data_IF_227199044453
#
_entry.id   IF_227199044453
#
_cell.length_a   1.000
_cell.length_b   1.000
_cell.length_c   1.000
_cell.angle_alpha   90.00
_cell.angle_beta   90.00
_cell.angle_gamma   90.00
#
_symmetry.space_group_name_H-M   'P 1'
#
loop_
_entity.id
_entity.type
_entity.pdbx_description
1 polymer ?
#
# COMPACT_ATOMS: atom_id res chain seq x y z
N UNK A 1 2.34 -0.58 13.36
CA UNK A 1 1.61 0.58 12.77
C UNK A 1 0.58 0.53 14.31
N UNK A 2 0.43 1.69 14.33
CA UNK A 2 -0.10 2.41 15.78
C UNK A 2 -1.02 3.02 16.23
N UNK A 3 -2.30 2.56 15.28
CA UNK A 3 -3.60 3.33 15.70
C UNK A 3 -4.64 1.82 15.57
N UNK A 4 -5.83 2.54 15.53
CA UNK A 4 -7.16 1.60 15.80
C UNK A 4 -7.23 0.45 14.70
N UNK A 5 -6.48 1.21 13.66
CA UNK A 5 -6.55 -0.23 12.15
C UNK A 5 -5.19 -1.27 12.87
N UNK A 6 -5.10 -2.62 12.87
CA UNK A 6 -4.60 -3.57 13.02
C UNK A 6 -3.70 -4.29 11.63
N UNK A 7 -4.82 -3.70 10.52
CA UNK A 7 -3.96 -4.08 8.94
C UNK A 7 -4.69 -3.05 8.05
N UNK A 8 -3.29 -3.06 7.41
CA UNK A 8 -3.25 -2.22 6.61
C UNK A 8 -3.32 -2.41 4.87
N UNK A 9 -3.91 -2.36 3.82
CA UNK A 9 -4.25 -2.97 2.62
C UNK A 9 -4.33 -1.72 1.79
N UNK A 10 -2.97 -2.12 0.71
CA UNK A 10 -3.25 -1.17 -0.31
C UNK A 10 -3.02 -1.69 -2.21
N UNK A 11 -4.43 -1.32 -2.07
CA UNK A 11 -4.84 -2.01 -3.85
C UNK A 11 -4.07 -0.57 -5.38
N UNK A 12 -4.17 -1.79 -6.22
CA UNK A 12 -3.98 -0.63 -7.17
C UNK A 12 -5.47 -0.80 -8.15
N UNK A 13 -6.26 -0.15 -8.56
CA UNK A 13 -7.43 -0.58 -9.03
C UNK A 13 -7.56 0.36 -10.33
N UNK A 14 -8.08 -0.20 -11.25
CA UNK A 14 -8.47 0.49 -12.38
C UNK A 14 -9.08 2.11 -12.80
N UNK A 15 -10.27 2.21 -11.39
CA UNK A 15 -10.54 3.40 -11.22
C UNK A 15 -11.45 3.02 -10.07
N UNK A 16 -12.22 4.23 -9.31
CA UNK A 16 -13.13 4.46 -8.23
C UNK A 16 -14.14 3.46 -8.13
N UNK A 17 -14.35 2.56 -9.43
CA UNK A 17 -15.74 1.79 -9.05
C UNK A 17 -14.81 0.39 -8.72
N UNK A 18 -14.01 0.41 -8.65
CA UNK A 18 -13.59 -1.01 -9.13
C UNK A 18 -12.70 -0.78 -6.32
N UNK A 19 -12.64 0.17 -6.19
CA UNK A 19 -12.83 0.29 -4.58
C UNK A 19 -13.95 -0.80 -4.11
N UNK A 20 -15.36 -0.53 -4.36
CA UNK A 20 -16.38 -1.00 -3.98
C UNK A 20 -16.55 -2.53 -4.36
N UNK A 21 -16.26 -3.19 -5.25
CA UNK A 21 -16.78 -4.75 -5.41
C UNK A 21 -14.78 -5.13 -4.91
N UNK A 22 -13.64 -4.23 -4.54
CA UNK A 22 -12.69 -5.00 -3.63
C UNK A 22 -13.41 -4.96 -2.18
N UNK A 23 -13.61 -3.45 -1.66
CA UNK A 23 -14.18 -3.87 -0.45
C UNK A 23 -15.13 -5.23 -0.22
N UNK A 24 -16.40 -5.66 -1.32
CA UNK A 24 -16.93 -6.79 -1.02
C UNK A 24 -16.33 -8.30 -1.05
N UNK A 25 -15.21 -8.11 -2.31
CA UNK A 25 -14.86 -9.33 -2.28
C UNK A 25 -13.50 -9.70 -1.22
N UNK A 26 -13.41 -8.57 -0.04
CA UNK A 26 -12.56 -8.84 0.89
C UNK A 26 -13.47 -8.72 2.29
N UNK A 27 -14.63 -8.50 2.20
CA UNK A 27 -15.56 -8.54 3.05
C UNK A 27 -16.66 -10.04 3.42
N UNK A 28 -16.85 -10.72 1.96
CA UNK A 28 -17.18 -12.18 1.59
C UNK A 28 -15.61 -13.38 1.84
N UNK A 29 -14.37 -12.36 1.88
CA UNK A 29 -13.51 -13.42 2.29
C UNK A 29 -12.98 -13.61 3.80
N UNK A 30 -13.32 -12.31 4.08
CA UNK A 30 -12.74 -12.25 5.96
C UNK A 30 -13.97 -11.73 6.49
N UNK A 31 -14.81 -12.32 6.57
CA UNK A 31 -16.02 -11.63 7.45
C UNK A 31 -15.98 -11.39 8.84
N UNK A 32 -14.60 -11.49 9.70
CA UNK A 32 -14.99 -10.41 10.82
C UNK A 32 -13.69 -9.04 10.67
N UNK A 33 -13.49 -9.33 9.48
CA UNK A 33 -12.46 -8.03 8.98
C UNK A 33 -13.61 -6.85 9.11
N UNK A 34 -13.17 -5.23 9.72
CA UNK A 34 -13.78 -4.15 9.24
C UNK A 34 -13.03 -3.27 8.77
N UNK A 35 -13.67 -2.35 8.13
CA UNK A 35 -12.97 -1.59 7.21
C UNK A 35 -12.80 0.02 7.65
N UNK A 36 -12.48 0.39 8.83
CA UNK A 36 -12.14 1.70 9.52
C UNK A 36 -11.78 3.25 8.98
N UNK A 37 -11.02 2.86 7.91
CA UNK A 37 -10.48 4.14 7.08
C UNK A 37 -10.69 3.68 5.90
N UNK A 38 -10.65 5.04 4.81
CA UNK A 38 -10.44 4.60 3.33
C UNK A 38 -9.65 6.04 2.65
N UNK A 39 -8.52 5.87 2.13
CA UNK A 39 -7.88 6.32 1.52
C UNK A 39 -7.73 6.26 -0.04
N UNK A 40 -7.85 7.51 -1.04
CA UNK A 40 -7.25 7.15 -2.56
C UNK A 40 -6.01 7.85 -2.10
N UNK A 41 -5.39 7.45 -2.86
CA UNK A 41 -3.49 8.15 -3.35
C UNK A 41 -3.70 8.58 -5.07
N UNK A 42 -4.21 10.01 -5.30
CA UNK A 42 -4.01 10.45 -6.25
C UNK A 42 -2.28 10.52 -7.32
N UNK A 43 -1.43 10.36 -6.33
CA UNK A 43 0.03 10.43 -6.29
C UNK A 43 0.55 9.71 -5.36
N UNK A 44 1.26 8.56 -5.73
CA UNK A 44 2.72 8.48 -4.63
C UNK A 44 3.85 9.26 -4.87
N UNK A 45 4.30 9.95 -4.02
CA UNK A 45 6.02 10.21 -4.25
C UNK A 45 7.00 9.21 -3.10
N UNK A 46 7.30 8.11 -3.94
CA UNK A 46 8.21 7.20 -3.47
C UNK A 46 9.68 8.19 -3.38
N UNK A 47 10.05 8.20 -1.71
CA UNK A 47 11.28 8.26 -1.41
C UNK A 47 12.21 6.92 -1.49
N UNK A 48 13.13 6.58 -2.74
CA UNK A 48 13.44 5.19 -2.73
C UNK A 48 15.21 5.29 -2.04
N UNK A 49 14.95 4.50 -1.47
CA UNK A 49 15.92 4.74 -0.09
C UNK A 49 17.29 3.95 -0.99
N UNK A 50 18.16 3.54 0.23
CA UNK A 50 19.44 2.74 -0.15
C UNK A 50 19.07 1.83 0.00
N UNK A 51 19.80 0.39 -1.40
CA UNK A 51 20.50 -0.96 -1.20
C UNK A 51 20.90 -1.52 0.38
N UNK A 52 20.66 -2.29 0.78
CA UNK A 52 21.38 -2.39 2.09
C UNK A 52 21.85 -4.05 2.29
N UNK A 53 23.38 -4.41 2.80
CA UNK A 53 23.71 -5.34 2.47
C UNK A 53 23.03 -6.60 3.56
N UNK A 54 23.58 -7.49 3.73
CA UNK A 54 23.05 -8.31 5.18
C UNK A 54 23.59 -7.79 6.22
N UNK A 55 24.28 -7.28 6.46
CA UNK A 55 24.85 -6.14 7.74
C UNK A 55 24.31 -5.22 7.87
N UNK A 56 23.48 -4.65 7.21
CA UNK A 56 22.66 -3.25 7.52
C UNK A 56 22.84 -2.21 6.28
N UNK A 57 24.76 -2.62 5.67
CA UNK A 57 25.07 -1.07 5.24
C UNK A 57 24.67 -0.91 4.04
N UNK A 58 24.34 0.48 3.97
CA UNK A 58 24.27 1.15 2.08
C UNK A 58 25.31 0.85 1.15
N UNK A 59 24.76 -0.02 0.67
CA UNK A 59 25.88 -0.22 -0.68
C UNK A 59 25.28 0.30 -1.94
N UNK A 60 24.24 0.63 -2.39
CA UNK A 60 23.63 1.43 -3.33
C UNK A 60 22.30 2.25 -3.42
N UNK A 61 21.89 3.16 -4.35
CA UNK A 61 20.92 4.18 -4.03
C UNK A 61 20.33 3.51 -5.00
N UNK A 62 18.89 3.10 -5.21
CA UNK A 62 17.83 2.58 -5.62
C UNK A 62 17.34 3.78 -6.86
N UNK A 63 17.38 4.22 -7.84
CA UNK A 63 17.20 5.27 -8.64
C UNK A 63 15.00 4.97 -8.88
N UNK A 64 14.50 6.54 -7.82
CA UNK A 64 13.01 6.48 -8.38
C UNK A 64 12.62 6.69 -10.03
N UNK A 65 12.43 5.20 -10.74
CA UNK A 65 11.51 5.60 -11.76
C UNK A 65 10.35 6.47 -11.34
N UNK A 66 10.48 7.66 -12.32
CA UNK A 66 9.49 8.70 -12.27
C UNK A 66 8.56 7.74 -13.44
N UNK A 67 6.96 7.70 -13.54
CA UNK A 67 5.96 7.27 -14.33
C UNK A 67 6.31 8.55 -15.80
N UNK A 68 6.72 7.90 -16.62
CA UNK A 68 6.90 8.33 -17.49
C UNK A 68 5.01 8.59 -18.37
#
# INVERSE_FOLDING_TARGET
MSGEGNLFVHALLHGLSGAETFEESSSDRFPTMSITSRTVVLRTVKRVGWLLDERERAVSHVPARSPG
#
